data_IF_592648711046
#
_entry.id   IF_592648711046
#
_cell.length_a   1.000
_cell.length_b   1.000
_cell.length_c   1.000
_cell.angle_alpha   90.00
_cell.angle_beta   90.00
_cell.angle_gamma   90.00
#
_symmetry.space_group_name_H-M   'P 1'
#
loop_
_entity.id
_entity.type
_entity.pdbx_description
1 polymer ?
#
# COMPACT_ATOMS: atom_id res chain seq x y z
N UNK A 1 -8.02 7.90 -14.22
CA UNK A 1 -7.38 7.99 -12.68
C UNK A 1 -6.87 6.70 -11.75
N UNK A 2 -5.29 6.71 -11.71
CA UNK A 2 -5.03 5.70 -11.12
C UNK A 2 -5.39 5.99 -9.75
N UNK A 3 -6.59 5.46 -9.29
CA UNK A 3 -6.52 5.51 -7.97
C UNK A 3 -7.91 4.46 -7.72
N UNK A 4 -7.99 3.84 -6.46
CA UNK A 4 -8.62 2.80 -6.11
C UNK A 4 -9.95 3.90 -5.94
N UNK A 5 -11.03 3.08 -6.70
CA UNK A 5 -12.53 3.75 -6.92
C UNK A 5 -13.10 3.61 -5.55
N UNK A 6 -12.77 2.72 -4.58
CA UNK A 6 -13.32 2.44 -3.61
C UNK A 6 -12.88 3.60 -2.33
N UNK A 7 -11.54 4.02 -2.04
CA UNK A 7 -11.15 4.77 -0.84
C UNK A 7 -10.40 6.21 -1.66
N UNK A 8 -10.57 6.19 -2.84
CA UNK A 8 -9.75 7.45 -3.60
C UNK A 8 -7.99 7.38 -3.37
N UNK A 9 -7.50 6.51 -2.91
CA UNK A 9 -5.98 6.24 -2.72
C UNK A 9 -5.36 6.38 -4.25
N UNK A 10 -4.54 7.24 -4.40
CA UNK A 10 -3.95 7.83 -5.44
C UNK A 10 -2.71 7.53 -5.13
N UNK A 11 -1.55 8.35 -5.47
CA UNK A 11 -0.19 8.71 -6.10
C UNK A 11 0.33 9.81 -4.72
N UNK A 12 1.23 9.12 -3.61
CA UNK A 12 0.98 10.45 -3.10
C UNK A 12 2.53 10.97 -3.18
N UNK A 13 3.14 11.92 -2.51
CA UNK A 13 5.02 12.29 -2.44
C UNK A 13 4.49 13.03 -0.98
N UNK A 14 5.83 11.78 -0.75
CA UNK A 14 6.14 11.64 0.41
C UNK A 14 7.48 12.46 0.54
N UNK A 15 8.27 12.83 2.09
CA UNK A 15 9.22 13.77 2.48
C UNK A 15 10.23 12.10 2.71
N UNK A 16 11.31 11.82 2.04
CA UNK A 16 11.78 10.62 2.82
C UNK A 16 13.72 11.05 3.15
N UNK A 17 13.48 10.91 4.37
CA UNK A 17 15.29 10.70 4.74
C UNK A 17 15.81 9.48 5.46
N UNK A 18 16.68 8.86 5.10
CA UNK A 18 17.44 7.73 5.53
C UNK A 18 18.74 8.33 5.62
N UNK A 19 19.81 7.83 7.09
CA UNK A 19 20.57 7.64 7.06
C UNK A 19 21.24 6.63 6.67
N UNK A 20 22.36 6.36 6.13
CA UNK A 20 22.86 5.46 5.80
C UNK A 20 23.66 4.71 6.51
N UNK A 21 24.07 3.23 6.62
CA UNK A 21 24.99 2.83 7.55
C UNK A 21 26.70 3.38 7.68
N UNK A 22 27.08 3.93 8.53
CA UNK A 22 28.35 4.39 8.48
C UNK A 22 28.11 5.93 7.87
N UNK A 23 27.12 6.24 7.81
CA UNK A 23 27.52 8.20 7.27
C UNK A 23 27.47 8.65 8.03
N UNK A 24 27.66 8.89 9.55
CA UNK A 24 27.97 8.80 10.64
C UNK A 24 29.34 8.67 10.76
N UNK A 25 30.84 9.23 10.77
CA UNK A 25 32.08 8.81 11.89
C UNK A 25 31.48 8.30 12.88
N UNK A 26 32.48 7.17 13.08
CA UNK A 26 32.41 6.20 14.27
C UNK A 26 31.95 6.91 15.63
N UNK A 27 31.65 6.83 16.17
CA UNK A 27 31.28 6.70 17.82
C UNK A 27 30.21 7.69 18.76
N UNK A 28 29.45 8.47 17.52
CA UNK A 28 28.85 9.70 18.25
C UNK A 28 27.36 9.84 17.05
N UNK A 29 26.44 10.68 18.28
CA UNK A 29 25.60 11.41 17.66
C UNK A 29 25.27 11.67 16.57
N UNK A 30 24.00 11.42 15.56
CA UNK A 30 23.92 11.76 14.24
C UNK A 30 24.32 13.14 13.98
N UNK A 31 25.28 14.03 13.75
CA UNK A 31 25.58 15.59 14.05
C UNK A 31 24.65 16.28 13.16
N UNK A 32 24.33 15.88 11.98
CA UNK A 32 23.41 16.19 10.70
C UNK A 32 22.19 15.44 10.17
N UNK A 33 21.16 16.33 10.05
CA UNK A 33 20.23 15.50 9.55
C UNK A 33 20.40 14.95 8.41
N UNK A 34 19.96 13.96 7.55
CA UNK A 34 20.21 13.33 6.45
C UNK A 34 19.34 14.02 5.50
N UNK A 35 20.05 14.27 4.20
CA UNK A 35 19.24 14.71 2.75
C UNK A 35 17.80 14.22 2.45
N UNK A 36 16.73 14.96 2.41
CA UNK A 36 15.68 15.10 2.48
C UNK A 36 14.91 14.96 1.03
N UNK A 37 14.67 13.67 0.69
CA UNK A 37 14.28 13.41 -0.90
C UNK A 37 13.20 13.39 -0.82
N UNK A 38 11.95 14.09 -1.98
CA UNK A 38 10.97 13.94 -2.07
C UNK A 38 11.07 12.36 -2.98
N UNK A 39 10.05 11.46 -2.86
CA UNK A 39 9.92 9.79 -3.12
C UNK A 39 8.30 9.78 -3.86
N UNK A 40 7.96 9.87 -4.76
CA UNK A 40 6.70 9.06 -5.18
C UNK A 40 6.33 7.83 -5.08
N UNK A 41 5.64 7.23 -3.72
CA UNK A 41 4.74 6.34 -3.95
C UNK A 41 3.71 6.09 -4.72
N UNK A 42 3.47 5.26 -5.46
CA UNK A 42 2.33 4.81 -6.08
C UNK A 42 1.73 3.65 -5.67
N UNK A 43 -0.02 3.74 -5.56
CA UNK A 43 -0.58 2.68 -4.62
C UNK A 43 -0.45 1.42 -5.82
N UNK A 44 -0.67 0.22 -4.97
CA UNK A 44 -0.65 -1.31 -5.27
C UNK A 44 -2.53 -1.40 -5.74
N UNK A 45 -2.69 -1.35 -6.85
CA UNK A 45 -4.00 -1.16 -7.21
C UNK A 45 -3.97 -2.81 -8.51
N UNK A 46 -5.33 -3.77 -7.91
CA UNK A 46 -5.52 -4.40 -8.71
C UNK A 46 -7.20 -4.52 -9.70
N UNK A 47 -7.02 -4.99 -10.19
CA UNK A 47 -8.57 -4.96 -11.03
C UNK A 47 -9.49 -6.39 -10.80
N UNK A 48 -10.48 -5.86 -9.77
CA UNK A 48 -11.73 -6.75 -10.17
C UNK A 48 -12.42 -6.12 -10.73
N UNK A 49 -13.81 -7.33 -11.34
CA UNK A 49 -14.79 -7.02 -12.61
C UNK A 49 -14.50 -5.54 -12.89
N UNK A 50 -13.55 -4.90 -13.49
CA UNK A 50 -13.19 -4.13 -14.58
C UNK A 50 -13.13 -2.43 -13.87
N UNK A 51 -12.75 -2.87 -12.22
CA UNK A 51 -12.82 -1.73 -11.73
C UNK A 51 -11.50 -1.81 -10.80
N UNK A 52 -10.69 -0.58 -10.38
CA UNK A 52 -9.67 -1.02 -10.04
C UNK A 52 -9.83 -0.30 -8.20
N UNK A 53 -8.63 -1.71 -7.62
CA UNK A 53 -9.09 -1.25 -5.83
C UNK A 53 -7.64 -1.26 -5.13
N UNK A 54 -7.48 -1.00 -4.06
CA UNK A 54 -5.82 -0.85 -3.17
C UNK A 54 -6.65 -2.53 -2.95
N UNK A 55 -5.65 -2.92 -2.11
CA UNK A 55 -5.66 -4.44 -1.32
C UNK A 55 -6.61 -4.46 -0.59
N UNK A 56 -6.37 -3.46 0.25
CA UNK A 56 -7.49 -3.40 1.47
C UNK A 56 -8.75 -2.94 1.16
N UNK A 57 -9.43 -2.20 -0.02
CA UNK A 57 -10.78 -2.60 -0.50
C UNK A 57 -11.12 -3.72 -1.80
N UNK A 58 -9.77 -4.25 -2.30
CA UNK A 58 -10.79 -5.90 -3.09
C UNK A 58 -11.21 -6.55 -1.75
N UNK A 59 -10.30 -6.93 -0.47
CA UNK A 59 -10.44 -7.87 0.21
C UNK A 59 -12.08 -7.90 0.84
N UNK A 60 -13.02 -6.06 0.95
CA UNK A 60 -14.04 -5.83 1.52
C UNK A 60 -15.09 -6.31 0.22
N UNK A 61 -14.67 -5.88 -0.91
CA UNK A 61 -15.71 -6.09 -2.44
C UNK A 61 -15.45 -7.26 -2.40
N UNK A 62 -14.42 -8.30 -2.54
CA UNK A 62 -14.46 -9.74 -2.57
C UNK A 62 -15.26 -10.16 -1.43
N UNK A 63 -15.47 -10.26 -0.28
CA UNK A 63 -16.22 -10.55 1.11
C UNK A 63 -17.56 -10.24 0.74
N UNK A 64 -17.59 -9.12 0.27
CA UNK A 64 -19.17 -8.48 -0.08
C UNK A 64 -19.48 -9.27 -1.26
N UNK A 65 -19.04 -9.78 -2.29
CA UNK A 65 -19.36 -10.10 -3.45
C UNK A 65 -19.95 -11.54 -3.49
N UNK A 66 -19.51 -12.27 -2.48
CA UNK A 66 -19.48 -14.07 -2.30
C UNK A 66 -21.06 -14.21 -2.02
N UNK A 67 -21.43 -14.74 -3.01
CA UNK A 67 -23.04 -15.27 -3.00
C UNK A 67 -23.65 -15.98 -2.16
N UNK A 68 -22.63 -17.16 -1.63
CA UNK A 68 -23.23 -17.87 -0.70
C UNK A 68 -22.20 -18.18 0.30
N UNK A 69 -22.17 -18.77 1.74
CA UNK A 69 -21.54 -19.44 2.68
C UNK A 69 -20.86 -20.95 1.81
N UNK A 70 -19.71 -21.36 1.58
CA UNK A 70 -19.82 -22.86 1.18
C UNK A 70 -20.31 -24.10 2.35
N UNK A 71 -20.56 -23.94 2.68
CA UNK A 71 -21.21 -25.08 4.11
C UNK A 71 -21.61 -26.27 3.47
N UNK A 72 -22.23 -25.92 2.20
CA UNK A 72 -23.61 -26.99 1.77
C UNK A 72 -23.25 -28.13 0.83
N UNK A 73 -21.93 -28.39 0.57
CA UNK A 73 -21.47 -28.78 -0.45
C UNK A 73 -20.78 -30.09 -0.73
N UNK A 74 -20.55 -30.43 0.78
CA UNK A 74 -19.68 -31.99 1.16
C UNK A 74 -20.88 -32.68 1.65
N UNK A 75 -22.02 -32.65 1.37
CA UNK A 75 -23.31 -33.93 1.62
C UNK A 75 -23.98 -34.80 0.87
N UNK A 76 -23.24 -35.44 -0.26
CA UNK A 76 -23.64 -36.58 -0.99
C UNK A 76 -23.11 -37.69 -1.20
#
# INVERSE_FOLDING_TARGET
MLACLRCGKGKNIISYSRHKKGSSGAGGVWALRAPIHKRMQKPNLHLFKGKKYCTKCLRIVKSTSRPYPKEQLTRQ
#
